data_IF_018079426412
#
_entry.id   IF_018079426412
#
_cell.length_a   1.000
_cell.length_b   1.000
_cell.length_c   1.000
_cell.angle_alpha   90.00
_cell.angle_beta   90.00
_cell.angle_gamma   90.00
#
_symmetry.space_group_name_H-M   'P 1'
#
loop_
_entity.id
_entity.type
_entity.pdbx_description
1 polymer ?
#
# COMPACT_ATOMS: atom_id res chain seq x y z
N UNK A 1 -18.91 -14.92 8.74
CA UNK A 1 -17.61 -14.68 7.62
C UNK A 1 -17.31 -13.10 6.83
N UNK A 2 -18.50 -12.99 6.63
CA UNK A 2 -18.09 -11.17 5.70
C UNK A 2 -17.20 -10.18 6.67
N UNK A 3 -17.30 -10.29 8.03
CA UNK A 3 -16.15 -9.42 8.82
C UNK A 3 -15.35 -9.75 8.06
N UNK A 4 -14.46 -10.95 8.44
CA UNK A 4 -13.04 -11.39 8.17
C UNK A 4 -12.59 -10.78 6.67
N UNK A 5 -13.16 -10.97 5.77
CA UNK A 5 -13.39 -10.45 4.52
C UNK A 5 -13.09 -9.32 3.98
N UNK A 6 -13.75 -8.78 5.21
CA UNK A 6 -13.56 -7.17 5.13
C UNK A 6 -12.48 -6.56 5.56
N UNK A 7 -12.09 -7.56 6.71
CA UNK A 7 -10.76 -6.70 7.27
C UNK A 7 -9.61 -7.27 6.35
N UNK A 8 -9.86 -8.08 5.49
CA UNK A 8 -8.41 -8.55 4.59
C UNK A 8 -8.52 -7.33 3.16
N UNK A 9 -9.58 -6.84 2.83
CA UNK A 9 -9.42 -6.32 1.76
C UNK A 9 -9.03 -4.69 2.25
N UNK A 10 -9.91 -4.46 3.66
CA UNK A 10 -8.70 -2.84 3.93
C UNK A 10 -7.52 -3.05 3.87
N UNK A 11 -6.88 -3.88 5.11
CA UNK A 11 -5.69 -3.85 4.96
C UNK A 11 -5.05 -4.13 3.98
N UNK A 12 -5.19 -4.32 2.70
CA UNK A 12 -4.68 -4.75 1.57
C UNK A 12 -4.94 -3.21 1.43
N UNK A 13 -5.93 -2.65 1.07
CA UNK A 13 -5.82 -1.16 0.66
C UNK A 13 -5.00 0.11 1.32
N UNK A 14 -5.12 -0.37 2.34
CA UNK A 14 -4.63 0.71 3.46
C UNK A 14 -2.82 0.59 3.27
N UNK A 15 -2.40 -0.78 3.14
CA UNK A 15 -0.78 -1.41 3.31
C UNK A 15 -0.19 -1.06 2.06
N UNK A 16 -1.25 -0.99 0.99
CA UNK A 16 -0.56 -0.76 -0.50
C UNK A 16 0.00 0.73 -0.72
N UNK A 17 -1.22 1.73 -0.33
CA UNK A 17 -1.47 3.23 -0.40
C UNK A 17 -0.89 3.58 0.53
N UNK A 18 -0.34 3.36 2.05
CA UNK A 18 0.27 3.68 3.31
C UNK A 18 1.63 3.61 2.69
N UNK A 19 2.02 1.77 2.16
CA UNK A 19 3.50 2.01 2.13
C UNK A 19 4.06 2.70 0.44
N UNK A 20 3.51 2.83 -0.49
CA UNK A 20 3.66 3.70 -1.40
C UNK A 20 3.64 5.23 -0.94
N UNK A 21 3.07 6.38 0.25
CA UNK A 21 3.03 7.36 0.07
C UNK A 21 3.93 7.40 1.14
N UNK A 22 4.37 6.45 2.04
CA UNK A 22 5.55 6.76 3.24
C UNK A 22 6.39 6.76 2.33
N UNK A 23 7.10 5.57 1.38
CA UNK A 23 8.18 5.95 0.52
C UNK A 23 8.14 7.17 -0.08
N UNK A 24 7.03 8.02 -0.66
CA UNK A 24 7.70 9.49 -1.31
C UNK A 24 8.02 10.52 -0.27
N UNK A 25 6.86 10.50 0.91
CA UNK A 25 7.35 11.39 1.99
C UNK A 25 8.72 10.93 2.70
N UNK A 26 9.48 9.86 2.77
CA UNK A 26 10.55 9.83 3.12
C UNK A 26 11.83 10.31 2.31
N UNK A 27 11.87 10.11 1.08
CA UNK A 27 12.58 10.95 0.07
C UNK A 27 12.36 12.09 -0.03
N UNK A 28 11.41 12.82 0.03
CA UNK A 28 11.16 13.88 0.59
C UNK A 28 11.96 14.70 2.35
N UNK A 29 11.71 14.06 2.79
CA UNK A 29 12.55 13.98 4.17
C UNK A 29 14.38 13.78 3.76
N UNK A 30 14.87 12.99 3.51
CA UNK A 30 16.12 12.37 3.33
C UNK A 30 16.66 13.12 2.10
N UNK A 31 16.09 13.97 1.03
CA UNK A 31 16.41 14.42 -0.20
C UNK A 31 17.28 13.49 -1.38
N UNK A 32 18.57 14.09 -1.37
CA UNK A 32 19.99 13.07 -1.82
C UNK A 32 20.12 11.93 -1.47
N UNK A 33 20.06 11.67 -0.03
CA UNK A 33 20.56 10.53 0.62
C UNK A 33 19.66 9.70 -0.07
N UNK A 34 17.88 10.27 0.13
CA UNK A 34 17.12 9.15 0.26
C UNK A 34 17.54 8.39 -1.25
N UNK A 35 17.56 9.19 -1.88
CA UNK A 35 18.15 8.90 -3.16
C UNK A 35 19.21 7.46 -3.59
N UNK A 36 20.07 7.97 -2.43
CA UNK A 36 21.33 6.71 -2.49
C UNK A 36 21.01 4.78 -2.17
N UNK A 37 21.28 4.42 -3.16
CA UNK A 37 21.55 2.52 -2.98
C UNK A 37 21.73 2.35 -1.94
N UNK A 38 23.11 2.38 -1.37
CA UNK A 38 23.86 2.27 0.08
C UNK A 38 22.80 2.68 1.48
N UNK A 39 21.98 3.88 0.91
CA UNK A 39 21.15 4.25 1.86
C UNK A 39 19.83 2.97 2.51
N UNK A 40 19.60 3.05 1.05
CA UNK A 40 18.76 1.37 1.51
C UNK A 40 16.65 2.05 1.30
N UNK A 41 16.91 3.42 1.33
CA UNK A 41 15.51 3.84 0.94
C UNK A 41 14.98 3.61 -0.48
N UNK A 42 15.87 3.26 -1.44
CA UNK A 42 15.29 3.16 -3.02
C UNK A 42 14.83 1.32 -3.14
N UNK A 43 14.86 0.86 -1.96
CA UNK A 43 14.64 -0.61 -2.62
C UNK A 43 13.58 -0.70 -1.72
N UNK A 44 13.16 0.06 -0.85
CA UNK A 44 11.85 0.11 -0.28
C UNK A 44 10.38 0.94 -1.32
N UNK A 45 11.02 1.70 -1.58
CA UNK A 45 10.45 2.30 -3.19
C UNK A 45 10.18 1.41 -4.37
N UNK A 46 11.16 0.49 -4.69
CA UNK A 46 10.70 -0.74 -5.44
C UNK A 46 9.77 -1.51 -5.05
N UNK A 47 10.29 -1.98 -3.69
CA UNK A 47 8.99 -2.84 -3.05
C UNK A 47 7.65 -2.02 -2.92
N UNK A 48 7.22 -0.88 -2.76
CA UNK A 48 6.31 0.01 -2.78
C UNK A 48 5.39 -0.03 -3.97
N UNK A 49 6.23 -0.10 -5.03
CA UNK A 49 5.44 -0.07 -6.45
C UNK A 49 5.42 -1.30 -6.78
N UNK A 50 6.34 -2.44 -6.29
CA UNK A 50 5.96 -3.88 -7.49
C UNK A 50 4.87 -4.35 -6.41
N UNK A 51 4.91 -4.28 -5.14
CA UNK A 51 3.51 -4.74 -4.40
C UNK A 51 2.61 -4.22 -4.50
N UNK A 52 2.59 -3.11 -4.62
CA UNK A 52 0.99 -2.26 -4.63
C UNK A 52 0.13 -2.68 -5.79
N UNK A 53 0.29 -3.05 -6.89
CA UNK A 53 -1.45 -4.19 -7.43
C UNK A 53 -1.29 -5.62 -7.31
N UNK A 54 0.26 -5.88 -6.73
CA UNK A 54 0.02 -7.45 -6.31
C UNK A 54 -1.25 -7.69 -5.30
N UNK A 55 -1.83 -8.77 -5.74
CA UNK A 55 -2.91 -9.17 -5.44
C UNK A 55 -4.68 -8.29 -5.49
N UNK A 56 -3.89 -7.12 -6.35
CA UNK A 56 -5.39 -6.29 -7.02
C UNK A 56 -4.95 -4.92 -6.69
N UNK A 57 -5.51 -3.83 -7.30
CA UNK A 57 -5.56 -3.16 -7.28
C UNK A 57 -6.20 -2.58 -5.77
N UNK A 58 -5.70 -1.04 -4.87
CA UNK A 58 -6.24 -0.44 -4.10
C UNK A 58 -7.49 -0.38 -4.17
N UNK A 59 -8.11 -0.04 -4.94
CA UNK A 59 -8.99 0.48 -5.44
C UNK A 59 -10.74 -0.59 -5.83
N UNK A 60 -9.96 -1.62 -6.19
CA UNK A 60 -10.48 -2.95 -6.31
C UNK A 60 -11.09 -3.42 -4.84
N UNK A 61 -9.95 -3.36 -3.58
CA UNK A 61 -10.29 -3.81 -2.33
C UNK A 61 -11.21 -2.84 -1.74
N UNK A 62 -11.40 -1.60 -2.11
CA UNK A 62 -11.74 -0.84 -1.50
C UNK A 62 -13.32 -0.78 -2.10
N UNK A 63 -13.58 -1.35 -3.25
CA UNK A 63 -15.30 -1.89 -3.76
C UNK A 63 -15.79 -3.08 -3.30
N UNK A 64 -14.83 -4.16 -2.81
CA UNK A 64 -15.07 -5.30 -2.16
C UNK A 64 -15.33 -4.74 -0.85
N UNK A 65 -14.52 -4.10 -0.05
CA UNK A 65 -14.90 -3.83 1.23
C UNK A 65 -16.00 -3.09 1.32
N UNK A 66 -16.70 -2.26 0.15
CA UNK A 66 -17.90 -1.60 -0.15
C UNK A 66 -19.17 -2.49 0.35
N UNK A 67 -18.65 -3.84 -1.00
CA UNK A 67 -19.96 -4.60 -1.08
C UNK A 67 -20.00 -6.01 0.17
N UNK A 68 -18.87 -5.80 0.68
CA UNK A 68 -18.52 -6.75 2.00
C UNK A 68 -19.37 -6.13 3.37
N UNK A 69 -19.38 -4.52 3.15
CA UNK A 69 -20.36 -3.65 4.35
C UNK A 69 -21.93 -3.45 3.81
N UNK A 70 -22.31 -3.81 2.76
CA UNK A 70 -23.93 -3.34 2.20
C UNK A 70 -24.37 -4.78 2.25
N UNK A 71 -23.50 -5.98 2.31
CA UNK A 71 -23.95 -6.90 2.18
C UNK A 71 -24.50 -7.82 4.10
N UNK A 72 -24.22 -6.81 4.68
CA UNK A 72 -24.60 -6.86 6.13
C UNK A 72 -26.00 -6.73 7.23
#
# INVERSE_FOLDING_TARGET
MAGRIGQVHLAKAVGSEGYYEACNYAHEVHAGVGSMTEYGLTLHTTASRTLYHYLGDPKFHRRRLADAWDSR
#
